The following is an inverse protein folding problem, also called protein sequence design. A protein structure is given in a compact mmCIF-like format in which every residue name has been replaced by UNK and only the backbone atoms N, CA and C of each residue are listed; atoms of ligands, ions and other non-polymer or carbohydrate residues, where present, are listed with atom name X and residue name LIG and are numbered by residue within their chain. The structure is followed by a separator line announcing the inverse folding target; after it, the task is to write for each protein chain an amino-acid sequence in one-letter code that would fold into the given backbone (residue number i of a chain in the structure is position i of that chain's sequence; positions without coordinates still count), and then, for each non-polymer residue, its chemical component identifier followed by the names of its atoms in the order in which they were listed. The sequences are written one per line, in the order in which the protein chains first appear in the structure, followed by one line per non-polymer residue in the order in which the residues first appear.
data_IF_054643167186
#
_entry.id   IF_054643167186
#
_cell.length_a   1.000
_cell.length_b   1.000
_cell.length_c   1.000
_cell.angle_alpha   90.00
_cell.angle_beta   90.00
_cell.angle_gamma   90.00
#
_symmetry.space_group_name_H-M   'P 1'
#
loop_
_entity.id
_entity.type
_entity.pdbx_description
1 polymer ?
#
# COMPACT_ATOMS: atom_id res chain seq x y z
N UNK A 1 -4.21 51.84 17.11
CA UNK A 1 -4.79 50.12 16.87
C UNK A 1 -6.28 50.61 16.41
N UNK A 2 -6.36 50.46 14.77
CA UNK A 2 -7.17 50.55 13.99
C UNK A 2 -7.94 49.52 12.86
N UNK A 3 -8.16 48.70 13.65
CA UNK A 3 -8.91 47.23 13.05
C UNK A 3 -10.29 47.33 13.98
N UNK A 4 -11.08 47.44 13.80
CA UNK A 4 -12.31 47.19 13.99
C UNK A 4 -12.31 46.02 14.85
N UNK A 5 -13.23 45.50 16.09
CA UNK A 5 -13.47 43.56 16.38
C UNK A 5 -13.68 42.91 15.29
N UNK A 6 -12.70 42.53 15.20
CA UNK A 6 -12.69 41.01 13.70
C UNK A 6 -14.02 40.46 14.22
N UNK A 7 -15.14 40.37 13.01
CA UNK A 7 -16.14 39.53 13.45
C UNK A 7 -15.81 38.19 13.80
N UNK A 8 -16.66 37.91 14.96
CA UNK A 8 -16.46 35.97 15.05
C UNK A 8 -16.05 34.99 14.42
N UNK A 9 -16.70 35.02 12.77
CA UNK A 9 -16.58 34.59 12.13
C UNK A 9 -14.69 35.05 11.13
N UNK A 10 -14.91 35.54 11.53
CA UNK A 10 -13.44 36.18 10.95
C UNK A 10 -11.97 35.58 11.90
N UNK A 11 -12.72 35.74 13.29
CA UNK A 11 -11.83 35.26 14.41
C UNK A 11 -11.61 33.36 14.16
N UNK A 12 -12.90 33.00 13.99
CA UNK A 12 -12.67 31.39 13.83
C UNK A 12 -11.86 30.90 12.73
N UNK A 13 -12.07 31.57 11.56
CA UNK A 13 -11.45 31.22 10.23
C UNK A 13 -9.82 31.10 10.32
N UNK A 14 -9.35 32.42 10.79
CA UNK A 14 -8.28 32.66 11.06
C UNK A 14 -7.79 31.46 12.30
N UNK A 15 -8.50 31.30 13.73
CA UNK A 15 -8.18 30.16 14.45
C UNK A 15 -7.91 28.99 13.59
N UNK A 16 -9.01 28.64 13.14
CA UNK A 16 -8.79 27.38 12.22
C UNK A 16 -7.50 27.11 11.09
N UNK A 17 -7.14 28.38 10.23
CA UNK A 17 -6.41 28.45 9.52
C UNK A 17 -4.80 28.32 9.87
N UNK A 18 -4.80 29.19 11.43
CA UNK A 18 -3.40 28.99 11.92
C UNK A 18 -3.27 27.46 13.11
N UNK A 19 -4.32 26.90 13.36
CA UNK A 19 -4.35 25.49 13.68
C UNK A 19 -4.32 24.29 13.22
N UNK A 20 -4.68 24.53 11.77
CA UNK A 20 -4.23 23.48 10.61
C UNK A 20 -2.86 23.72 10.19
N UNK A 21 -2.36 25.35 9.92
CA UNK A 21 -0.93 25.22 9.88
C UNK A 21 0.02 24.54 10.69
N UNK A 22 -0.14 25.04 11.76
CA UNK A 22 0.74 24.22 13.20
C UNK A 22 0.36 22.57 13.09
N UNK A 23 -0.69 22.03 12.80
CA UNK A 23 -1.20 20.73 12.94
C UNK A 23 -0.13 20.39 11.59
N UNK A 24 0.07 20.94 10.51
CA UNK A 24 0.74 20.69 9.30
C UNK A 24 2.33 20.53 9.57
N UNK A 25 2.60 21.66 10.33
CA UNK A 25 3.79 21.93 10.50
C UNK A 25 4.33 20.52 11.61
N UNK A 26 3.85 20.00 12.50
CA UNK A 26 4.04 19.27 13.76
C UNK A 26 3.97 17.85 13.00
N UNK A 27 3.29 17.07 11.90
CA UNK A 27 3.00 16.58 11.35
C UNK A 27 4.33 16.11 10.27
N UNK A 28 4.36 17.45 9.67
CA UNK A 28 5.58 17.12 8.46
C UNK A 28 7.20 16.83 9.79
N UNK A 29 6.92 17.84 10.40
CA UNK A 29 8.20 17.57 11.22
C UNK A 29 8.27 16.02 11.81
N UNK A 30 7.14 15.41 12.24
CA UNK A 30 6.80 14.11 12.72
C UNK A 30 7.18 13.23 11.90
N UNK A 31 6.67 13.29 10.51
CA UNK A 31 7.17 11.92 9.28
C UNK A 31 8.76 12.71 9.10
N UNK A 32 9.33 13.68 9.10
CA UNK A 32 10.92 14.07 8.56
C UNK A 32 11.10 12.88 9.11
N UNK A 33 11.21 12.68 11.00
CA UNK A 33 11.60 12.34 11.60
C UNK A 33 11.39 10.64 12.02
N UNK A 34 10.49 10.05 11.59
CA UNK A 34 10.34 8.50 11.33
C UNK A 34 11.14 8.59 10.10
N UNK A 35 11.24 9.41 8.82
CA UNK A 35 12.04 8.85 7.84
C UNK A 35 13.28 9.05 7.92
N UNK A 36 13.99 10.09 8.69
CA UNK A 36 15.64 9.89 8.44
C UNK A 36 15.62 9.09 9.94
N UNK A 37 14.69 8.61 10.65
CA UNK A 37 15.40 7.55 11.69
C UNK A 37 15.55 6.50 11.25
N UNK A 38 15.34 6.15 10.02
CA UNK A 38 15.59 4.67 9.16
C UNK A 38 16.95 4.52 8.41
N UNK A 39 17.84 5.70 8.76
CA UNK A 39 19.11 5.41 9.05
C UNK A 39 19.86 6.44 9.58
N UNK A 40 20.42 6.57 10.60
CA UNK A 40 21.54 7.12 11.17
C UNK A 40 22.36 7.87 10.31
N UNK A 41 22.15 8.84 9.44
CA UNK A 41 23.09 9.33 8.94
C UNK A 41 23.27 11.13 9.10
N UNK A 42 24.41 11.17 10.25
CA UNK A 42 24.46 12.67 10.60
C UNK A 42 24.28 14.02 9.83
N UNK A 43 25.47 13.57 8.33
CA UNK A 43 25.53 14.68 7.35
C UNK A 43 23.55 15.30 6.79
N UNK A 44 23.02 13.68 6.78
CA UNK A 44 21.90 13.95 6.16
C UNK A 44 20.89 14.60 7.01
N UNK A 45 20.48 14.65 8.03
CA UNK A 45 19.61 15.41 9.09
C UNK A 45 20.27 16.81 9.21
N UNK A 46 21.69 17.19 9.38
CA UNK A 46 22.07 18.71 9.37
C UNK A 46 21.97 19.43 8.08
N UNK A 47 21.79 18.43 6.71
CA UNK A 47 21.82 19.29 5.72
C UNK A 47 20.13 19.79 5.18
N UNK A 48 19.26 18.54 6.07
CA UNK A 48 17.79 18.51 5.74
C UNK A 48 17.75 20.14 6.68
N UNK A 49 18.10 20.21 7.99
CA UNK A 49 17.87 21.55 8.61
C UNK A 49 18.57 22.74 7.91
N UNK A 50 19.57 22.62 7.44
CA UNK A 50 19.91 23.84 7.20
C UNK A 50 19.16 24.25 5.72
N UNK A 51 18.77 22.91 5.17
CA UNK A 51 17.53 23.34 3.81
C UNK A 51 16.22 24.01 4.46
N UNK A 52 16.19 23.30 5.73
CA UNK A 52 14.86 24.13 6.14
C UNK A 52 14.75 25.33 5.99
N UNK A 53 15.68 25.83 6.46
CA UNK A 53 16.26 27.32 7.44
C UNK A 53 16.78 28.35 5.95
N UNK A 54 17.48 27.76 5.27
CA UNK A 54 17.72 28.37 4.09
C UNK A 54 16.30 28.67 3.04
N UNK A 55 15.29 27.60 3.30
CA UNK A 55 14.46 28.27 2.25
C UNK A 55 13.47 29.27 2.68
N UNK A 56 13.05 29.09 4.30
CA UNK A 56 12.30 29.81 4.87
C UNK A 56 12.91 31.44 4.70
N UNK A 57 14.22 31.82 4.90
CA UNK A 57 14.96 32.75 4.72
C UNK A 57 14.70 33.07 2.98
N UNK A 58 15.40 32.60 2.25
CA UNK A 58 15.02 32.74 1.22
C UNK A 58 13.84 33.12 0.43
N UNK A 59 12.67 32.32 1.16
CA UNK A 59 11.28 32.27 0.80
C UNK A 59 11.09 33.63 1.43
N UNK A 60 11.03 33.93 2.26
CA UNK A 60 10.59 35.36 2.74
C UNK A 60 11.46 36.25 1.92
N UNK A 61 12.99 36.30 1.98
CA UNK A 61 13.74 37.08 1.06
C UNK A 61 13.03 37.75 -0.61
N UNK A 62 12.48 36.44 -0.79
CA UNK A 62 12.24 36.23 -2.29
C UNK A 62 10.43 36.76 -2.18
N UNK A 63 9.69 36.70 -1.26
CA UNK A 63 8.49 37.37 -1.15
C UNK A 63 8.77 38.69 -0.92
N UNK A 64 9.27 39.22 -0.08
CA UNK A 64 9.53 41.02 0.15
C UNK A 64 10.27 41.64 -1.69
N UNK A 65 11.25 41.54 -1.88
CA UNK A 65 11.74 41.68 -3.45
C UNK A 65 10.91 41.44 -4.33
N UNK A 66 10.62 40.03 -4.83
CA UNK A 66 10.07 39.37 -5.90
C UNK A 66 8.91 38.84 -5.58
N UNK A 67 7.30 39.73 -5.50
CA UNK A 67 6.48 38.77 -5.03
C UNK A 67 5.99 38.21 -6.24
N UNK A 68 6.12 38.32 -7.26
CA UNK A 68 5.23 38.25 -8.52
C UNK A 68 5.69 36.61 -8.54
N UNK A 69 7.45 36.31 -8.37
CA UNK A 69 8.31 35.17 -8.06
C UNK A 69 8.29 34.21 -7.56
N UNK A 70 7.71 34.32 -6.29
CA UNK A 70 7.32 33.84 -5.25
C UNK A 70 6.27 33.01 -5.51
N UNK A 71 4.89 34.10 -5.52
CA UNK A 71 3.79 33.16 -5.86
C UNK A 71 3.82 32.26 -6.98
N UNK A 72 5.06 32.59 -8.42
CA UNK A 72 4.79 31.43 -9.19
C UNK A 72 5.77 29.91 -8.83
N UNK A 73 6.74 30.65 -7.70
CA UNK A 73 7.60 29.36 -7.02
C UNK A 73 6.43 28.36 -6.40
N UNK A 74 5.56 29.26 -5.22
CA UNK A 74 4.51 28.54 -4.61
C UNK A 74 3.58 28.09 -5.57
N UNK A 75 3.18 28.60 -6.34
CA UNK A 75 1.88 27.70 -7.11
C UNK A 75 2.59 26.32 -7.58
N UNK A 76 3.78 26.66 -8.19
CA UNK A 76 4.63 25.35 -8.49
C UNK A 76 4.43 24.05 -7.74
N UNK A 77 4.95 24.50 -6.23
CA UNK A 77 5.46 24.02 -5.51
C UNK A 77 3.80 23.23 -4.77
N UNK A 78 2.66 24.20 -4.99
CA UNK A 78 1.35 23.37 -4.91
C UNK A 78 0.72 22.32 -5.59
N UNK A 79 1.01 23.00 -6.86
CA UNK A 79 1.15 21.53 -7.96
C UNK A 79 1.56 20.63 -7.72
N UNK A 80 2.50 20.39 -7.38
CA UNK A 80 3.78 19.51 -7.33
C UNK A 80 3.03 18.33 -5.98
N UNK A 81 2.86 19.59 -5.02
CA UNK A 81 2.00 18.09 -4.05
C UNK A 81 0.74 17.98 -4.26
N UNK A 82 -0.37 18.58 -4.73
CA UNK A 82 -1.37 18.17 -5.15
C UNK A 82 -1.13 17.05 -6.44
N UNK A 83 0.17 16.76 -6.92
CA UNK A 83 0.25 15.81 -8.24
C UNK A 83 0.94 14.36 -7.06
N UNK A 84 1.85 14.76 -6.46
CA UNK A 84 2.34 13.43 -5.35
C UNK A 84 1.53 13.11 -4.61
N UNK A 85 0.95 14.12 -3.44
CA UNK A 85 -0.27 13.92 -2.70
C UNK A 85 -0.96 12.34 -2.58
N UNK A 86 -1.77 12.07 -3.86
CA UNK A 86 -2.52 10.66 -3.67
C UNK A 86 -1.71 9.55 -3.87
N UNK A 87 -0.65 9.87 -4.15
CA UNK A 87 0.66 8.90 -4.18
C UNK A 87 1.07 8.46 -2.72
N UNK A 88 1.36 9.63 -1.96
CA UNK A 88 2.18 9.46 -0.63
C UNK A 88 0.75 8.39 0.29
N UNK A 89 -0.09 9.54 0.48
CA UNK A 89 -1.64 9.02 1.01
C UNK A 89 -1.80 7.72 1.37
N UNK A 90 -1.88 7.12 -0.17
CA UNK A 90 -2.03 5.49 -0.26
C UNK A 90 -1.17 4.77 0.51
N UNK A 91 0.19 5.16 0.30
CA UNK A 91 1.45 4.51 1.05
C UNK A 91 0.76 4.91 2.44
N UNK A 92 1.12 5.77 2.91
CA UNK A 92 0.41 5.93 4.73
C UNK A 92 -0.91 5.65 5.06
N UNK A 93 -1.85 5.69 4.63
CA UNK A 93 -2.86 4.90 4.40
C UNK A 93 -2.64 3.22 4.64
N UNK A 94 -1.67 2.64 3.69
CA UNK A 94 -1.57 1.20 4.11
C UNK A 94 -0.63 0.96 5.09
N UNK A 95 -0.02 1.50 5.45
CA UNK A 95 1.12 1.41 6.71
C UNK A 95 0.30 1.47 8.12
N UNK A 96 -0.61 2.85 8.07
CA UNK A 96 -1.18 2.94 9.36
C UNK A 96 -2.21 1.85 9.92
N UNK A 97 -3.21 1.44 8.40
CA UNK A 97 -3.88 0.38 8.53
C UNK A 97 -3.45 -1.04 8.95
N UNK A 98 -1.96 -1.23 8.37
CA UNK A 98 -0.80 -2.00 9.34
C UNK A 98 -0.65 -2.09 10.75
N UNK A 99 -0.29 -0.85 10.82
CA UNK A 99 0.24 -0.46 12.37
C UNK A 99 -1.22 -0.47 13.44
N UNK A 100 -2.34 0.06 12.60
CA UNK A 100 -3.54 0.04 13.57
C UNK A 100 -3.80 -1.69 13.94
N UNK A 101 -4.08 -2.24 12.78
CA UNK A 101 -4.23 -3.95 12.97
C UNK A 101 -3.31 -5.11 13.58
N UNK A 102 -1.74 -4.59 13.90
CA UNK A 102 -0.66 -4.64 14.78
C UNK A 102 -1.25 -4.45 16.39
N UNK A 103 -1.60 -3.18 16.36
CA UNK A 103 -1.93 -2.75 17.69
C UNK A 103 -3.52 -3.43 18.39
N UNK A 104 -4.33 -3.66 17.60
CA UNK A 104 -5.81 -4.37 17.47
C UNK A 104 -5.75 -5.64 17.28
N UNK A 105 -4.60 -6.38 17.00
CA UNK A 105 -4.21 -7.96 17.09
C UNK A 105 -4.71 -8.71 18.21
N UNK A 106 -5.50 -9.79 18.16
CA UNK A 106 -5.73 -10.61 19.25
C UNK A 106 -4.13 -11.33 19.65
N UNK A 107 -4.11 -11.08 21.10
CA UNK A 107 -2.17 -11.74 21.25
C UNK A 107 -2.26 -13.14 20.48
N UNK A 108 -1.35 -13.46 19.96
CA UNK A 108 -1.28 -14.59 19.04
C UNK A 108 -2.45 -16.15 19.61
N UNK A 109 -3.46 -16.05 18.84
CA UNK A 109 -4.61 -17.05 19.37
C UNK A 109 -4.30 -18.40 18.03
N UNK A 110 -3.26 -19.46 18.70
CA UNK A 110 -3.38 -20.63 18.04
C UNK A 110 -4.88 -21.29 17.72
N UNK A 111 -5.57 -20.71 16.78
CA UNK A 111 -6.76 -20.68 16.13
C UNK A 111 -6.41 -21.40 14.79
N UNK A 112 -7.04 -22.63 14.60
CA UNK A 112 -6.92 -23.22 13.14
C UNK A 112 -7.03 -22.58 12.21
N UNK A 113 -5.78 -22.25 11.33
CA UNK A 113 -6.71 -21.16 10.20
C UNK A 113 -6.88 -21.83 8.99
N UNK A 114 -8.38 -21.70 8.92
CA UNK A 114 -8.92 -22.53 7.84
C UNK A 114 -8.92 -21.20 6.81
N UNK A 115 -8.25 -21.69 5.33
CA UNK A 115 -8.37 -21.00 4.32
C UNK A 115 -9.83 -20.48 3.84
N UNK A 116 -10.43 -19.67 3.96
CA UNK A 116 -11.43 -19.16 3.56
C UNK A 116 -11.79 -19.20 2.32
N UNK A 117 -13.45 -19.92 2.06
CA UNK A 117 -13.55 -20.31 0.85
C UNK A 117 -14.71 -18.91 0.50
N UNK A 118 -14.99 -18.32 1.45
CA UNK A 118 -15.64 -17.21 1.32
C UNK A 118 -15.28 -15.65 0.84
N UNK A 119 -15.43 -15.33 -0.33
CA UNK A 119 -15.25 -14.12 -0.94
C UNK A 119 -15.43 -12.91 -0.26
N UNK A 120 -14.95 -12.09 -0.25
CA UNK A 120 -15.28 -10.66 0.12
C UNK A 120 -16.21 -10.30 -0.41
N UNK A 121 -17.56 -9.66 -0.34
CA UNK A 121 -18.74 -9.11 -0.83
C UNK A 121 -18.49 -8.18 -2.00
N UNK A 122 -17.64 -7.08 -1.46
CA UNK A 122 -16.78 -6.07 -2.10
C UNK A 122 -16.25 -6.25 -3.40
N UNK A 123 -15.66 -7.84 -3.96
CA UNK A 123 -14.90 -7.96 -4.29
C UNK A 123 -15.65 -9.36 -5.23
N UNK A 124 -16.60 -9.62 -4.71
CA UNK A 124 -17.52 -10.72 -5.20
C UNK A 124 -17.82 -10.41 -7.24
N UNK A 125 -18.44 -9.02 -7.03
CA UNK A 125 -18.34 -8.14 -8.22
C UNK A 125 -17.16 -8.45 -9.49
N UNK A 126 -16.02 -8.76 -8.69
CA UNK A 126 -15.34 -8.29 -9.51
C UNK A 126 -14.44 -9.97 -10.31
N UNK A 127 -14.62 -10.94 -9.80
CA UNK A 127 -14.28 -12.10 -9.49
C UNK A 127 -15.05 -12.35 -10.36
N UNK A 128 -16.74 -12.58 -10.05
CA UNK A 128 -17.53 -13.19 -10.85
C UNK A 128 -17.77 -12.62 -12.45
N UNK A 129 -16.80 -11.36 -12.60
CA UNK A 129 -17.58 -10.51 -14.32
C UNK A 129 -16.09 -10.81 -14.79
N UNK A 130 -14.98 -11.72 -14.14
CA UNK A 130 -13.73 -12.17 -15.21
C UNK A 130 -14.13 -14.02 -15.12
N UNK A 131 -14.73 -14.47 -13.86
CA UNK A 131 -14.65 -16.22 -13.75
C UNK A 131 -15.99 -16.33 -15.01
N UNK A 132 -15.61 -16.21 -15.94
CA UNK A 132 -17.01 -16.57 -16.99
C UNK A 132 -17.05 -17.97 -17.20
N UNK A 133 -15.99 -18.85 -16.42
CA UNK A 133 -16.12 -20.28 -16.23
C UNK A 133 -16.81 -20.43 -15.22
N UNK A 134 -17.38 -20.49 -14.60
CA UNK A 134 -17.79 -20.58 -13.00
C UNK A 134 -16.87 -21.24 -11.90
N UNK A 135 -15.31 -21.21 -12.01
CA UNK A 135 -14.60 -21.77 -11.57
C UNK A 135 -14.58 -21.79 -9.66
N UNK A 136 -14.43 -22.84 -9.51
CA UNK A 136 -14.44 -23.20 -8.09
C UNK A 136 -13.43 -22.85 -7.67
N UNK A 137 -13.49 -21.52 -6.32
CA UNK A 137 -12.92 -21.14 -5.48
C UNK A 137 -12.06 -21.82 -4.45
N UNK A 138 -11.13 -22.72 -4.55
CA UNK A 138 -10.11 -23.14 -3.61
C UNK A 138 -10.16 -22.43 -2.41
N UNK A 139 -9.64 -21.29 -1.80
CA UNK A 139 -9.98 -20.24 -1.44
C UNK A 139 -9.57 -18.45 -1.40
N UNK A 140 -9.78 -17.89 -0.36
CA UNK A 140 -9.55 -16.56 -0.68
C UNK A 140 -8.42 -15.92 0.73
N UNK A 141 -7.90 -14.87 0.31
CA UNK A 141 -6.85 -13.86 1.52
C UNK A 141 -6.76 -12.78 1.36
N UNK A 142 -7.38 -12.04 2.35
CA UNK A 142 -7.27 -10.61 2.12
C UNK A 142 -5.80 -10.29 2.08
N UNK A 143 -5.25 -9.34 1.55
CA UNK A 143 -4.26 -8.58 1.55
C UNK A 143 -3.75 -7.38 0.58
N UNK A 144 -2.86 -6.67 1.01
CA UNK A 144 -2.65 -5.42 -0.08
C UNK A 144 -0.96 -5.89 -0.67
N UNK A 145 -1.37 -5.27 -2.02
CA UNK A 145 -0.20 -6.12 -3.10
C UNK A 145 0.92 -4.92 -2.78
N UNK A 146 1.95 -5.74 -2.59
CA UNK A 146 3.31 -4.47 -3.02
C UNK A 146 3.70 -4.36 -4.32
N UNK A 147 5.09 -4.14 -4.81
CA UNK A 147 5.53 -3.16 -6.04
C UNK A 147 5.66 -4.75 -6.72
N UNK A 148 4.65 -4.85 -7.81
CA UNK A 148 5.25 -6.01 -8.55
C UNK A 148 4.82 -5.71 -10.37
N UNK A 149 5.00 -6.93 -10.93
CA UNK A 149 5.05 -6.23 -13.04
C UNK A 149 3.03 -6.52 -12.68
N UNK A 150 2.97 -4.85 -13.18
CA UNK A 150 1.49 -4.40 -13.85
C UNK A 150 0.74 -4.53 -13.01
N UNK A 151 1.17 -4.71 -11.22
CA UNK A 151 0.02 -4.58 -10.14
C UNK A 151 0.41 -3.24 -9.10
N UNK A 152 0.00 -2.06 -9.12
CA UNK A 152 0.60 -1.36 -8.16
C UNK A 152 0.73 -1.67 -7.41
N UNK A 153 2.01 -1.07 -6.36
CA UNK A 153 1.86 -0.90 -5.06
C UNK A 153 0.87 -0.25 -3.92
N UNK A 154 0.73 -1.08 -2.84
CA UNK A 154 -0.21 -0.67 -2.00
C UNK A 154 -1.93 -0.46 -2.01
N UNK A 155 -2.08 -1.43 -3.25
CA UNK A 155 -3.84 -1.62 -3.30
C UNK A 155 -4.34 -2.90 -2.50
N UNK A 156 -5.31 -2.39 -2.02
CA UNK A 156 -6.38 -3.41 -1.28
C UNK A 156 -7.10 -4.23 -1.64
N UNK A 157 -6.85 -5.82 -1.78
CA UNK A 157 -7.52 -6.34 -2.25
C UNK A 157 -7.41 -8.28 -1.91
N UNK A 158 -7.48 -8.88 -2.32
CA UNK A 158 -7.68 -10.56 -2.20
C UNK A 158 -6.82 -11.24 -3.51
N UNK A 159 -5.70 -11.94 -2.56
CA UNK A 159 -5.79 -13.29 -3.25
C UNK A 159 -6.66 -14.60 -3.52
N UNK A 160 -6.63 -14.66 -4.68
CA UNK A 160 -8.06 -16.15 -5.06
C UNK A 160 -7.49 -17.12 -5.96
N UNK A 161 -7.15 -18.14 -5.05
CA UNK A 161 -6.84 -19.40 -5.90
C UNK A 161 -8.23 -20.37 -6.44
N UNK A 162 -8.32 -20.98 -7.50
CA UNK A 162 -9.33 -21.75 -7.99
C UNK A 162 -8.94 -23.01 -7.91
N UNK A 163 -9.63 -23.70 -7.86
CA UNK A 163 -9.61 -25.34 -7.84
C UNK A 163 -9.15 -26.15 -9.32
N UNK A 164 -9.71 -25.10 -10.59
CA UNK A 164 -9.22 -25.89 -11.99
C UNK A 164 -8.28 -25.75 -12.73
N UNK A 165 -7.63 -24.36 -12.36
CA UNK A 165 -6.11 -23.95 -12.35
C UNK A 165 -5.25 -23.79 -10.94
N UNK A 166 -4.66 -25.36 -10.78
CA UNK A 166 -4.03 -25.19 -9.62
C UNK A 166 -2.27 -24.38 -9.79
N UNK A 167 -2.37 -23.78 -10.76
CA UNK A 167 -0.84 -23.47 -11.29
C UNK A 167 -0.78 -21.85 -11.12
N UNK A 168 -2.51 -20.93 -11.11
CA UNK A 168 -2.46 -19.94 -11.43
C UNK A 168 -3.12 -19.34 -10.38
N UNK A 169 -2.98 -18.17 -10.05
CA UNK A 169 -3.55 -17.46 -8.61
C UNK A 169 -3.75 -16.19 -9.29
N UNK A 170 -4.68 -15.81 -8.64
CA UNK A 170 -5.24 -14.04 -8.97
C UNK A 170 -5.40 -13.30 -7.97
N UNK A 171 -5.25 -12.11 -7.94
CA UNK A 171 -5.41 -10.47 -7.55
C UNK A 171 -6.67 -9.85 -7.75
N UNK A 172 -7.65 -9.76 -6.81
CA UNK A 172 -8.49 -9.19 -7.08
C UNK A 172 -8.82 -7.78 -6.09
N UNK A 173 -9.04 -6.58 -6.95
CA UNK A 173 -9.01 -5.46 -6.63
C UNK A 173 -10.13 -4.45 -6.97
N UNK A 174 -10.16 -2.97 -6.18
CA UNK A 174 -10.71 -1.90 -6.74
C UNK A 174 -9.85 -0.90 -6.52
N UNK A 175 -9.51 -0.11 -8.09
CA UNK A 175 -8.36 0.43 -7.95
C UNK A 175 -9.36 1.67 -8.47
N UNK A 176 -9.37 2.86 -7.88
CA UNK A 176 -9.92 3.92 -8.25
C UNK A 176 -11.85 3.80 -8.24
N UNK A 177 -11.89 2.32 -7.46
CA UNK A 177 -13.70 2.13 -7.63
C UNK A 177 -13.88 1.53 -9.33
N UNK A 178 -12.85 1.26 -9.97
CA UNK A 178 -13.17 -0.23 -10.95
C UNK A 178 -12.36 -1.39 -10.68
N UNK A 179 -12.81 -2.31 -11.10
CA UNK A 179 -12.95 -3.38 -10.90
C UNK A 179 -11.06 -3.97 -11.85
N UNK A 180 -10.13 -4.66 -10.88
CA UNK A 180 -8.87 -4.40 -11.05
C UNK A 180 -8.85 -6.04 -10.46
N UNK A 181 -8.67 -7.29 -12.00
CA UNK A 181 -7.82 -8.45 -11.35
C UNK A 181 -6.89 -8.77 -12.50
N UNK A 182 -5.78 -9.00 -11.47
CA UNK A 182 -4.55 -9.88 -12.55
C UNK A 182 -4.27 -11.35 -12.06
N UNK A 183 -4.36 -12.36 -12.84
CA UNK A 183 -4.01 -13.72 -12.91
C UNK A 183 -2.27 -13.62 -12.97
N UNK A 184 -1.96 -14.51 -11.93
CA UNK A 184 -0.03 -14.66 -11.99
C UNK A 184 0.22 -16.10 -12.42
N UNK A 185 0.89 -16.60 -13.15
CA UNK A 185 1.53 -17.58 -13.32
C UNK A 185 1.83 -18.38 -12.79
N UNK A 186 1.88 -19.34 -11.53
CA UNK A 186 3.28 -19.45 -10.94
C UNK A 186 3.66 -20.80 -11.39
N UNK A 187 4.02 -20.68 -12.95
CA UNK A 187 5.27 -21.83 -13.54
C UNK A 187 5.94 -21.52 -13.00
N UNK A 188 6.97 -21.94 -12.87
CA UNK A 188 8.50 -21.63 -12.85
C UNK A 188 9.03 -20.66 -12.04
N UNK A 189 7.89 -20.56 -10.58
CA UNK A 189 7.68 -19.57 -9.76
C UNK A 189 8.08 -20.36 -8.15
N UNK A 190 9.31 -19.62 -7.71
CA UNK A 190 9.21 -19.80 -5.89
C UNK A 190 8.62 -19.01 -4.95
N UNK A 191 7.33 -19.71 -4.24
CA UNK A 191 6.85 -19.25 -3.12
C UNK A 191 7.59 -18.85 -1.64
N UNK A 192 7.85 -17.69 -1.39
CA UNK A 192 8.37 -17.37 -0.13
C UNK A 192 7.45 -17.34 0.64
N UNK A 193 7.88 -16.88 2.16
CA UNK A 193 7.52 -15.90 3.53
C UNK A 193 8.74 -15.17 3.92
N UNK A 194 8.21 -13.94 3.53
CA UNK A 194 9.64 -13.01 4.52
C UNK A 194 8.23 -11.97 5.64
N UNK A 195 9.22 -12.71 6.51
CA UNK A 195 8.41 -11.33 7.66
C UNK A 195 8.92 -10.66 8.04
N UNK A 196 8.17 -9.24 8.71
CA UNK A 196 8.82 -8.11 8.71
C UNK A 196 8.20 -7.23 9.98
N UNK A 197 8.99 -6.22 10.71
CA UNK A 197 8.04 -5.99 11.77
C UNK A 197 6.77 -5.60 11.91
N UNK A 198 5.96 -5.23 10.65
CA UNK A 198 4.80 -4.89 10.61
C UNK A 198 3.79 -5.48 9.78
N UNK A 199 4.61 -6.36 9.02
CA UNK A 199 3.47 -7.20 8.25
C UNK A 199 4.26 -8.43 7.59
N UNK A 200 3.76 -9.21 7.50
CA UNK A 200 3.77 -10.75 6.86
C UNK A 200 4.06 -10.80 5.49
N UNK A 201 4.83 -10.82 4.48
CA UNK A 201 4.99 -10.59 3.16
C UNK A 201 5.07 -11.81 2.52
N UNK A 202 3.98 -12.32 1.63
CA UNK A 202 4.49 -13.59 0.78
C UNK A 202 4.87 -12.80 -0.19
N UNK A 203 5.91 -13.55 -1.18
CA UNK A 203 6.81 -13.30 -2.37
C UNK A 203 6.90 -14.03 -2.94
N UNK A 204 6.44 -14.05 -4.38
CA UNK A 204 6.70 -15.13 -5.79
C UNK A 204 7.49 -14.55 -6.54
N UNK A 205 8.02 -14.82 -6.72
CA UNK A 205 9.67 -14.69 -7.80
C UNK A 205 9.83 -15.96 -8.43
N UNK A 206 10.35 -15.79 -10.06
CA UNK A 206 11.06 -16.95 -10.77
C UNK A 206 11.76 -17.29 -10.31
N UNK A 207 11.83 -18.53 -10.32
CA UNK A 207 13.11 -19.27 -9.85
C UNK A 207 13.97 -19.23 -10.92
N UNK A 208 14.49 -18.92 -11.89
CA UNK A 208 15.22 -18.23 -13.02
C UNK A 208 15.92 -16.82 -12.83
N UNK A 209 16.03 -16.57 -11.24
CA UNK A 209 16.33 -15.40 -10.66
C UNK A 209 15.74 -13.88 -11.47
N UNK A 210 15.58 -14.29 -12.77
CA UNK A 210 15.26 -12.91 -13.58
C UNK A 210 13.72 -13.02 -14.01
N UNK A 211 13.70 -12.41 -13.69
CA UNK A 211 11.47 -11.82 -13.82
C UNK A 211 11.02 -11.30 -12.80
N UNK A 212 9.53 -11.69 -13.09
CA UNK A 212 8.38 -10.24 -12.50
C UNK A 212 8.86 -11.55 -10.75
N UNK A 213 9.18 -10.42 -10.06
CA UNK A 213 8.77 -10.41 -8.56
C UNK A 213 7.37 -9.49 -7.76
N UNK A 214 6.49 -10.69 -7.16
CA UNK A 214 5.18 -9.94 -7.29
C UNK A 214 5.56 -10.18 -5.58
N UNK A 215 4.82 -9.19 -4.64
CA UNK A 215 4.66 -9.21 -3.37
C UNK A 215 3.09 -8.81 -2.74
N UNK A 216 2.66 -9.61 -1.78
CA UNK A 216 1.70 -9.28 -1.19
C UNK A 216 1.82 -9.12 0.44
N UNK A 217 1.16 -8.22 1.19
CA UNK A 217 1.23 -7.89 2.34
C UNK A 217 0.15 -8.08 3.23
N UNK A 218 0.35 -9.12 3.95
CA UNK A 218 -0.48 -9.48 5.35
C UNK A 218 -0.15 -9.00 6.16
N UNK A 219 -1.37 -8.33 7.05
CA UNK A 219 -0.82 -8.23 8.82
C UNK A 219 -0.55 -9.19 10.05
N UNK A 220 0.17 -8.70 10.25
CA UNK A 220 0.96 -9.34 12.09
C UNK A 220 0.82 -10.64 12.23
N UNK A 221 -0.94 -10.39 12.57
CA UNK A 221 -1.89 -11.11 13.36
C UNK A 221 -1.97 -12.50 12.24
N UNK A 222 -1.55 -12.04 10.90
CA UNK A 222 -2.30 -13.22 9.92
C UNK A 222 -0.66 -14.41 9.58
N UNK A 223 -0.14 -14.40 10.01
CA UNK A 223 1.75 -15.08 10.06
C UNK A 223 0.92 -16.58 9.83
N UNK A 224 0.46 -17.12 10.92
CA UNK A 224 -0.52 -18.97 10.32
C UNK A 224 -1.06 -18.79 9.11
N UNK A 225 -2.05 -17.73 8.88
CA UNK A 225 -2.55 -17.62 7.41
C UNK A 225 -1.58 -17.79 6.29
N UNK A 226 -0.41 -16.86 6.34
CA UNK A 226 0.10 -16.69 5.01
C UNK A 226 1.08 -18.08 5.18
N UNK A 227 2.18 -18.55 6.20
CA UNK A 227 2.50 -19.88 5.86
C UNK A 227 1.35 -21.32 5.39
N UNK A 228 0.15 -20.92 5.66
CA UNK A 228 -0.68 -21.65 5.04
C UNK A 228 -0.89 -21.66 3.60
N UNK A 229 -0.96 -20.81 3.21
CA UNK A 229 -0.86 -20.09 1.86
C UNK A 229 0.30 -20.44 0.91
N UNK A 230 1.18 -20.36 1.79
CA UNK A 230 2.61 -20.71 1.33
C UNK A 230 2.59 -22.44 1.68
N UNK A 231 2.48 -23.16 1.90
CA UNK A 231 2.34 -24.46 2.16
C UNK A 231 1.19 -25.46 0.79
N UNK A 232 0.04 -24.48 0.66
CA UNK A 232 -0.67 -24.88 -0.73
C UNK A 232 0.04 -24.34 -1.51
N UNK A 233 0.45 -23.41 -1.97
CA UNK A 233 1.25 -23.15 -3.01
C UNK A 233 2.01 -23.96 -3.53
N UNK A 234 2.95 -24.14 -2.80
CA UNK A 234 4.06 -24.97 -2.96
C UNK A 234 3.70 -26.48 -3.60
N UNK A 235 2.88 -27.15 -2.83
CA UNK A 235 2.04 -28.50 -3.18
C UNK A 235 1.05 -28.26 -4.49
N UNK A 236 0.58 -27.22 -4.66
CA UNK A 236 0.17 -27.47 -6.36
C UNK A 236 1.47 -27.21 -7.32
N UNK A 237 2.05 -26.44 -6.72
CA UNK A 237 3.52 -26.22 -8.04
C UNK A 237 3.97 -27.50 -7.75
N UNK A 238 3.97 -28.59 -6.82
CA UNK A 238 4.48 -30.06 -7.10
C UNK A 238 3.90 -30.98 -7.24
N UNK A 239 2.54 -30.88 -7.51
CA UNK A 239 1.84 -31.37 -8.28
C UNK A 239 1.51 -31.13 -9.65
N UNK A 240 2.13 -31.71 -10.27
CA UNK A 240 1.77 -32.17 -12.10
C UNK A 240 0.87 -31.53 -12.33
N UNK A 241 0.95 -30.98 -13.37
CA UNK A 241 -0.52 -29.97 -14.27
C UNK A 241 -0.74 -31.48 -15.19
N UNK A 242 -2.35 -31.54 -14.52
CA UNK A 242 -2.69 -33.06 -15.39
C UNK A 242 -3.42 -32.34 -16.24
N UNK A 243 -1.74 -32.43 -17.09
CA UNK A 243 -2.34 -31.49 -18.54
C UNK A 243 -2.48 -33.19 -19.84
N UNK A 244 -3.84 -33.23 -20.10
CA UNK A 244 -3.58 -34.01 -21.27
C UNK A 244 -4.28 -35.65 -21.41
N UNK A 245 -5.40 -35.82 -20.32
CA UNK A 245 -6.21 -36.81 -21.18
C UNK A 245 -7.64 -36.61 -21.62
N UNK A 246 -7.60 -35.65 -22.45
CA UNK A 246 -8.92 -35.73 -23.44
C UNK A 246 -8.72 -35.73 -24.89
N UNK A 247 -8.73 -37.02 -25.36
CA UNK A 247 -8.65 -37.08 -26.82
C UNK A 247 -9.70 -38.13 -26.79
N UNK A 248 -11.01 -37.77 -26.99
CA UNK A 248 -12.54 -38.84 -27.40
C UNK A 248 -11.50 -39.53 -28.70
N UNK A 249 -11.46 -41.39 -28.78
CA UNK A 249 -11.85 -42.24 -29.56
C UNK A 249 -11.18 -41.83 -31.13
#
# INVERSE_FOLDING_TARGET
QVLGHPSPALTVIVALLAGSTSLVAHTAKAATRLATNTSPEPFSNIGLSLGEDAAVLGGLALVHFNPLLALFIFLLGITAFVYFAPKILRAAKAKAWLAWRKLNGPAYVNSPVKLSEALPARLASVVKRENLLNETIAWTAPCISGRGRRIPANLFGALVATIEEPHKVSFAALKRGRPFLRAIDLEDSVVTHESKFLSENLVISPAAGGGAKYLFIFPRPHAALVEQIVRDLRQRLSEPALQEQKTPL
#
